data_IF_953392762957
#
_entry.id   IF_953392762957
#
_cell.length_a   1.000
_cell.length_b   1.000
_cell.length_c   1.000
_cell.angle_alpha   90.00
_cell.angle_beta   90.00
_cell.angle_gamma   90.00
#
_symmetry.space_group_name_H-M   'P 1'
#
loop_
_entity.id
_entity.type
_entity.pdbx_description
1 polymer ?
#
# COMPACT_ATOMS: atom_id res chain seq x y z
N UNK A 1 3.60 -38.60 -38.43
CA UNK A 1 2.99 -38.54 -37.33
C UNK A 1 3.42 -36.86 -36.43
N UNK A 2 2.21 -35.68 -36.59
CA UNK A 2 3.05 -34.74 -35.55
C UNK A 2 2.65 -34.88 -34.02
N UNK A 3 3.64 -34.89 -33.24
CA UNK A 3 3.19 -35.00 -32.03
C UNK A 3 2.57 -33.52 -31.64
N UNK A 4 1.33 -33.53 -31.30
CA UNK A 4 0.69 -32.76 -30.96
C UNK A 4 0.95 -31.80 -29.61
N UNK A 5 1.72 -31.38 -29.23
CA UNK A 5 2.03 -29.99 -28.25
C UNK A 5 1.21 -30.02 -27.39
N UNK A 6 0.87 -30.84 -26.72
CA UNK A 6 -0.19 -30.50 -25.73
C UNK A 6 0.61 -29.44 -24.60
N UNK A 7 -0.10 -28.42 -25.00
CA UNK A 7 0.36 -26.62 -24.85
C UNK A 7 -0.38 -27.38 -23.22
N UNK A 8 0.11 -27.32 -22.10
CA UNK A 8 -0.64 -27.87 -20.51
C UNK A 8 0.07 -26.25 -20.12
N UNK A 9 -1.35 -25.44 -20.32
CA UNK A 9 -1.05 -24.28 -19.45
C UNK A 9 -2.54 -24.06 -19.28
N UNK A 10 -2.66 -23.60 -17.80
CA UNK A 10 -3.66 -23.77 -16.94
C UNK A 10 -4.08 -22.52 -16.38
N UNK A 11 -5.21 -22.06 -16.33
CA UNK A 11 -5.32 -20.30 -15.84
C UNK A 11 -6.28 -20.49 -14.52
N UNK A 12 -6.38 -20.12 -13.58
CA UNK A 12 -7.42 -19.66 -12.88
C UNK A 12 -7.54 -18.55 -12.09
N UNK A 13 -8.29 -18.09 -12.50
CA UNK A 13 -9.68 -16.42 -12.41
C UNK A 13 -10.61 -16.70 -11.31
N UNK A 14 -10.92 -16.08 -10.26
CA UNK A 14 -11.10 -15.83 -9.13
C UNK A 14 -11.09 -14.68 -8.25
N UNK A 15 -12.54 -14.16 -7.82
CA UNK A 15 -12.28 -13.07 -6.88
C UNK A 15 -11.89 -13.63 -5.21
N UNK A 16 -11.28 -12.71 -4.99
CA UNK A 16 -10.62 -12.86 -3.69
C UNK A 16 -11.10 -11.98 -2.64
N UNK A 17 -11.10 -12.28 -1.64
CA UNK A 17 -10.59 -10.77 -0.57
C UNK A 17 -9.36 -11.39 -0.03
N UNK A 18 -8.30 -10.52 -0.18
CA UNK A 18 -7.06 -10.64 0.07
C UNK A 18 -6.67 -10.01 1.33
N UNK A 19 -5.94 -10.46 2.49
CA UNK A 19 -6.00 -9.78 3.70
C UNK A 19 -4.64 -10.17 3.98
N UNK A 20 -3.86 -9.03 5.22
CA UNK A 20 -2.30 -9.01 5.63
C UNK A 20 -2.85 -9.24 7.41
N UNK A 21 -2.04 -10.31 7.08
CA UNK A 21 -1.81 -10.96 9.09
C UNK A 21 -1.80 -10.28 9.75
N UNK A 22 -2.41 -10.05 11.19
CA UNK A 22 -2.30 -9.01 11.98
C UNK A 22 -2.66 -7.66 11.87
N UNK A 23 -3.23 -7.06 10.43
CA UNK A 23 -4.06 -5.82 10.36
C UNK A 23 -5.01 -5.65 10.41
N UNK A 24 -6.08 -4.89 10.37
CA UNK A 24 -7.52 -4.91 9.85
C UNK A 24 -7.22 -4.30 7.99
N UNK A 25 -6.39 -4.28 7.31
CA UNK A 25 -6.17 -4.54 6.06
C UNK A 25 -6.96 -5.04 5.18
N UNK A 26 -7.58 -5.16 4.54
CA UNK A 26 -8.55 -6.62 3.65
C UNK A 26 -9.02 -5.19 2.31
N UNK A 27 -8.78 -6.23 1.18
CA UNK A 27 -9.21 -5.45 -0.44
C UNK A 27 -9.88 -6.82 -0.97
N UNK A 28 -10.87 -6.48 -1.42
CA UNK A 28 -11.67 -7.26 -2.84
C UNK A 28 -10.80 -7.34 -3.89
N UNK A 29 -10.19 -8.17 -4.49
CA UNK A 29 -8.89 -8.44 -5.88
C UNK A 29 -10.11 -9.39 -6.69
N UNK A 30 -9.16 -9.17 -7.50
CA UNK A 30 -9.44 -10.43 -8.87
C UNK A 30 -7.86 -11.38 -8.71
N UNK A 31 -7.85 -12.58 -8.32
CA UNK A 31 -6.82 -13.28 -8.39
C UNK A 31 -6.75 -14.00 -9.41
N UNK A 32 -5.58 -14.08 -10.38
CA UNK A 32 -5.00 -14.98 -11.57
C UNK A 32 -3.99 -15.45 -10.57
N UNK A 33 -4.34 -17.11 -10.84
CA UNK A 33 -2.87 -17.65 -10.99
C UNK A 33 -2.85 -19.10 -12.28
N UNK A 34 -1.42 -18.89 -12.85
CA UNK A 34 -1.11 -19.35 -14.13
C UNK A 34 0.06 -20.07 -14.01
N UNK A 35 -0.21 -21.18 -14.61
CA UNK A 35 0.84 -22.28 -14.63
C UNK A 35 1.14 -22.51 -16.17
N UNK A 36 2.01 -22.77 -16.87
CA UNK A 36 2.65 -23.56 -17.87
C UNK A 36 3.79 -24.66 -17.26
N UNK A 37 3.50 -25.93 -18.03
CA UNK A 37 4.36 -27.06 -18.10
C UNK A 37 5.39 -26.65 -18.58
N UNK A 38 5.75 -25.63 -20.16
CA UNK A 38 7.05 -26.29 -21.09
C UNK A 38 7.41 -24.71 -21.31
N UNK A 39 8.57 -24.13 -20.72
CA UNK A 39 9.19 -24.01 -19.50
C UNK A 39 8.03 -24.31 -18.27
N UNK A 40 8.29 -25.08 -17.16
CA UNK A 40 7.69 -25.13 -15.79
C UNK A 40 7.59 -23.41 -15.52
N UNK A 41 6.59 -22.73 -15.89
CA UNK A 41 6.11 -21.46 -14.94
C UNK A 41 4.99 -21.42 -13.77
N UNK A 42 5.15 -20.59 -13.65
CA UNK A 42 3.76 -19.68 -12.20
C UNK A 42 3.63 -18.09 -12.28
N UNK A 43 3.09 -18.03 -11.80
CA UNK A 43 2.06 -16.54 -11.50
C UNK A 43 1.13 -16.40 -10.57
N UNK A 44 1.17 -15.65 -9.61
CA UNK A 44 0.19 -15.21 -8.66
C UNK A 44 -0.12 -13.76 -9.00
N UNK A 45 -0.95 -13.49 -10.03
CA UNK A 45 -1.68 -11.57 -9.70
C UNK A 45 -2.92 -11.15 -8.99
N UNK A 46 -2.51 -10.43 -8.24
CA UNK A 46 -3.86 -9.86 -7.88
C UNK A 46 -4.00 -8.11 -8.45
N UNK A 47 -5.28 -8.56 -8.69
CA UNK A 47 -5.88 -7.18 -9.51
C UNK A 47 -6.97 -6.38 -8.66
N UNK A 48 -6.99 -5.25 -8.47
CA UNK A 48 -8.40 -3.80 -8.31
C UNK A 48 -8.56 -3.38 -9.23
N UNK A 49 -9.49 -2.83 -9.41
CA UNK A 49 -9.71 -1.23 -10.34
C UNK A 49 -10.18 -0.46 -9.10
N UNK A 50 -8.99 0.58 -9.59
CA UNK A 50 -9.20 1.71 -8.75
C UNK A 50 -9.44 3.42 -9.53
N UNK A 51 -9.97 4.21 -8.89
CA UNK A 51 -9.84 5.65 -9.65
C UNK A 51 -8.68 6.08 -9.35
N UNK A 52 -7.96 6.87 -9.90
CA UNK A 52 -6.80 7.27 -10.14
C UNK A 52 -6.47 8.70 -10.16
N UNK A 53 -5.86 9.35 -8.98
CA UNK A 53 -5.53 10.96 -8.96
C UNK A 53 -4.69 10.76 -10.05
N UNK A 54 -4.86 12.15 -10.87
CA UNK A 54 -4.47 12.50 -12.19
C UNK A 54 -4.84 11.71 -13.39
N UNK A 55 -5.67 10.28 -13.15
CA UNK A 55 -6.31 9.87 -14.00
C UNK A 55 -7.22 10.53 -15.06
N UNK A 56 -7.24 10.45 -16.21
CA UNK A 56 -8.31 10.64 -17.13
C UNK A 56 -9.55 9.56 -17.14
N UNK A 57 -9.08 8.52 -16.80
CA UNK A 57 -9.62 7.23 -16.78
C UNK A 57 -10.50 7.23 -15.71
N UNK A 58 -11.91 6.92 -15.08
CA UNK A 58 -12.57 6.37 -14.19
C UNK A 58 -12.27 5.37 -13.32
N UNK A 59 -11.87 4.28 -13.55
CA UNK A 59 -11.19 3.05 -13.45
C UNK A 59 -9.54 2.02 -13.85
N UNK A 60 -8.89 2.86 -13.50
CA UNK A 60 -7.56 2.00 -14.51
C UNK A 60 -7.11 0.66 -12.67
N UNK A 61 -6.73 0.22 -14.04
CA UNK A 61 -6.51 -1.52 -13.15
C UNK A 61 -5.01 -1.33 -12.75
N UNK A 62 -5.07 -1.54 -11.48
CA UNK A 62 -3.16 -2.18 -10.62
C UNK A 62 -3.52 -3.30 -10.45
N UNK A 63 -1.82 -4.02 -10.70
CA UNK A 63 -1.98 -5.59 -10.35
C UNK A 63 -0.54 -5.45 -9.36
N UNK A 64 -0.70 -6.09 -8.44
CA UNK A 64 0.33 -6.62 -7.90
C UNK A 64 0.71 -8.02 -8.37
N UNK A 65 2.07 -8.28 -8.79
CA UNK A 65 2.62 -9.34 -9.38
C UNK A 65 3.14 -10.22 -8.22
N UNK A 66 2.94 -11.13 -7.77
CA UNK A 66 3.74 -11.86 -7.10
C UNK A 66 4.45 -13.08 -7.49
N UNK A 67 5.82 -13.13 -8.00
CA UNK A 67 6.36 -13.65 -8.34
C UNK A 67 7.05 -15.40 -7.67
N UNK A 68 7.26 -16.32 -8.30
CA UNK A 68 7.51 -17.94 -7.88
C UNK A 68 8.94 -17.18 -6.74
N UNK A 69 9.79 -16.75 -7.25
CA UNK A 69 11.13 -16.58 -6.30
C UNK A 69 11.15 -16.19 -5.42
N UNK A 70 9.92 -14.92 -4.94
CA UNK A 70 9.47 -14.14 -3.77
C UNK A 70 8.96 -15.15 -2.64
N UNK A 71 8.63 -16.57 -2.90
CA UNK A 71 7.83 -16.90 -2.11
C UNK A 71 8.75 -17.46 -1.17
N UNK A 72 8.66 -17.73 0.07
CA UNK A 72 9.44 -18.63 0.74
C UNK A 72 8.31 -19.59 1.49
N UNK A 73 7.12 -19.12 1.62
CA UNK A 73 6.18 -20.26 2.55
C UNK A 73 4.80 -19.96 1.64
N UNK A 74 4.47 -21.32 1.59
CA UNK A 74 2.92 -21.18 1.26
C UNK A 74 2.45 -22.30 1.50
N UNK A 75 1.07 -21.96 2.21
CA UNK A 75 0.14 -22.91 2.48
C UNK A 75 -1.65 -23.01 2.11
N UNK A 76 -2.33 -24.08 1.66
CA UNK A 76 -3.70 -23.78 1.34
C UNK A 76 -4.25 -24.66 2.13
N UNK A 77 -5.03 -23.89 3.01
CA UNK A 77 -6.32 -24.61 4.19
C UNK A 77 -7.81 -24.66 3.44
N UNK A 78 -7.95 -25.43 3.43
CA UNK A 78 -9.55 -26.09 2.51
C UNK A 78 -10.70 -25.45 3.28
N UNK A 79 -10.27 -26.10 4.45
CA UNK A 79 -11.51 -26.12 5.60
C UNK A 79 -11.78 -24.29 6.03
N UNK A 80 -13.21 -24.05 6.48
CA UNK A 80 -12.99 -22.28 6.72
C UNK A 80 -12.37 -22.37 8.32
N UNK A 81 -11.56 -21.41 8.78
CA UNK A 81 -10.40 -21.78 10.15
C UNK A 81 -11.01 -20.19 10.56
N UNK A 82 -11.53 -19.89 11.89
CA UNK A 82 -11.75 -19.05 12.42
C UNK A 82 -10.84 -18.33 13.09
N UNK A 83 -8.95 -18.96 12.73
CA UNK A 83 -8.11 -18.08 13.18
C UNK A 83 -7.10 -17.81 12.11
N UNK A 84 -7.86 -17.70 11.09
CA UNK A 84 -7.13 -17.50 9.35
C UNK A 84 -8.05 -16.58 8.46
N UNK A 85 -9.41 -16.74 9.21
CA UNK A 85 -10.72 -15.84 8.37
C UNK A 85 -11.53 -15.31 9.63
N UNK A 86 -11.23 -14.34 10.59
CA UNK A 86 -12.21 -13.95 11.75
C UNK A 86 -13.79 -13.79 10.64
N UNK A 87 -14.44 -13.46 11.64
CA UNK A 87 -16.13 -13.32 11.58
C UNK A 87 -15.91 -11.84 11.06
N UNK A 88 -15.11 -10.94 11.16
CA UNK A 88 -15.41 -9.77 10.21
C UNK A 88 -14.78 -10.05 8.78
N UNK A 89 -13.87 -10.91 8.48
CA UNK A 89 -13.35 -11.06 7.08
C UNK A 89 -14.33 -11.56 6.26
N UNK A 90 -14.99 -12.74 6.98
CA UNK A 90 -15.74 -13.77 6.36
C UNK A 90 -17.30 -12.94 5.96
N UNK A 91 -17.67 -12.35 7.04
CA UNK A 91 -18.75 -11.28 6.40
C UNK A 91 -18.36 -10.50 5.07
N UNK A 92 -17.30 -9.99 5.29
CA UNK A 92 -17.01 -8.97 3.45
C UNK A 92 -16.77 -9.98 2.44
N UNK A 93 -16.03 -11.11 3.13
CA UNK A 93 -15.98 -12.51 1.84
C UNK A 93 -17.68 -12.49 1.13
N UNK A 94 -18.64 -12.61 2.05
CA UNK A 94 -20.42 -13.14 1.89
C UNK A 94 -20.43 -11.63 1.11
N UNK A 95 -20.57 -10.52 1.52
CA UNK A 95 -20.68 -9.14 0.77
C UNK A 95 -19.79 -9.19 -0.57
N UNK A 96 -18.70 -9.55 -0.96
CA UNK A 96 -17.79 -9.74 -2.15
C UNK A 96 -18.43 -10.96 -2.67
N UNK A 97 -18.89 -12.04 -2.61
CA UNK A 97 -18.59 -13.21 -3.38
C UNK A 97 -20.28 -13.82 -3.02
N UNK A 98 -21.04 -13.92 -4.04
CA UNK A 98 -22.48 -14.25 -3.61
C UNK A 98 -22.61 -16.21 -3.15
N UNK A 99 -23.67 -16.16 -2.16
CA UNK A 99 -23.59 -17.48 -2.29
C UNK A 99 -22.50 -18.42 -1.03
N UNK A 100 -21.29 -17.36 -0.69
CA UNK A 100 -20.12 -17.79 -0.25
C UNK A 100 -20.31 -18.60 1.12
N UNK A 101 -20.30 -19.53 1.28
CA UNK A 101 -20.90 -20.32 3.12
C UNK A 101 -19.67 -21.03 3.48
N UNK A 102 -18.75 -21.49 2.87
CA UNK A 102 -17.52 -21.65 2.87
C UNK A 102 -16.13 -21.10 2.97
N UNK A 103 -14.67 -21.09 3.07
CA UNK A 103 -13.91 -20.21 2.92
C UNK A 103 -12.15 -21.22 3.35
N UNK A 104 -11.72 -20.88 1.32
CA UNK A 104 -10.53 -21.60 1.84
C UNK A 104 -9.27 -20.55 1.52
N UNK A 105 -8.02 -20.46 2.43
CA UNK A 105 -7.28 -19.62 2.42
C UNK A 105 -6.06 -20.21 1.96
N UNK A 106 -5.16 -19.41 1.09
CA UNK A 106 -4.00 -19.79 0.69
C UNK A 106 -3.10 -18.45 1.37
N UNK A 107 -2.07 -19.10 2.41
CA UNK A 107 -1.63 -18.03 2.92
C UNK A 107 -0.26 -18.20 1.96
N UNK A 108 0.38 -16.68 2.08
CA UNK A 108 1.80 -16.67 1.49
C UNK A 108 2.65 -15.97 2.50
N UNK A 109 3.82 -15.98 2.28
CA UNK A 109 4.99 -15.81 3.07
C UNK A 109 6.15 -14.95 2.00
N UNK A 110 6.28 -14.05 1.80
CA UNK A 110 7.48 -13.04 0.65
C UNK A 110 8.48 -13.27 1.55
N UNK A 111 9.96 -13.22 0.70
CA UNK A 111 10.95 -12.64 1.13
C UNK A 111 11.61 -11.45 0.75
N UNK A 112 10.59 -10.81 0.12
CA UNK A 112 10.42 -9.07 -0.53
C UNK A 112 8.93 -9.21 -0.97
N UNK A 113 8.00 -8.27 -0.65
CA UNK A 113 6.98 -7.46 -1.43
C UNK A 113 7.30 -7.90 -2.95
N UNK A 114 5.65 -8.06 -3.17
CA UNK A 114 5.60 -8.38 -4.68
C UNK A 114 5.81 -6.77 -5.97
N UNK A 115 5.76 -6.88 -6.93
CA UNK A 115 5.57 -6.01 -7.89
C UNK A 115 4.89 -5.34 -8.49
N UNK A 116 4.39 -4.24 -9.06
CA UNK A 116 3.14 -3.52 -9.09
C UNK A 116 3.30 -3.15 -10.62
N UNK A 117 2.23 -3.38 -10.66
CA UNK A 117 2.07 -2.99 -12.45
C UNK A 117 0.87 -2.16 -12.35
N UNK A 118 1.36 -1.01 -13.00
CA UNK A 118 0.47 0.45 -13.20
C UNK A 118 0.88 1.24 -14.48
N UNK A 119 0.02 1.77 -14.52
CA UNK A 119 -0.21 2.86 -15.56
C UNK A 119 1.46 3.42 -15.57
N UNK A 120 2.10 3.68 -17.06
CA UNK A 120 3.65 4.09 -17.39
C UNK A 120 3.44 5.70 -16.58
N UNK A 121 2.43 6.72 -16.92
CA UNK A 121 2.47 8.01 -16.72
C UNK A 121 2.51 8.03 -14.67
N UNK A 122 2.25 7.29 -14.23
CA UNK A 122 2.07 7.10 -12.86
C UNK A 122 3.62 7.34 -12.22
N UNK A 123 4.40 8.41 -11.59
CA UNK A 123 5.38 8.53 -10.63
C UNK A 123 4.82 7.85 -9.23
N UNK A 124 3.58 8.48 -8.78
CA UNK A 124 3.31 7.57 -7.58
C UNK A 124 1.62 7.64 -7.88
N UNK A 125 1.35 6.75 -6.67
CA UNK A 125 -0.08 5.89 -7.31
C UNK A 125 -1.33 6.20 -5.59
N UNK A 126 -2.03 7.21 -5.85
CA UNK A 126 -2.73 7.99 -5.03
C UNK A 126 -4.29 7.53 -5.54
N UNK A 127 -5.60 7.29 -4.74
CA UNK A 127 -6.53 7.24 -4.85
C UNK A 127 -6.86 8.78 -5.42
N UNK A 128 -8.25 8.85 -6.36
CA UNK A 128 -8.70 10.04 -6.46
C UNK A 128 -9.75 10.61 -5.25
N UNK A 129 -10.24 8.73 -4.88
CA UNK A 129 -11.02 9.45 -3.46
C UNK A 129 -10.02 9.14 -2.44
N UNK A 130 -9.67 9.50 -1.31
CA UNK A 130 -8.39 9.57 0.04
C UNK A 130 -9.09 9.06 0.93
N UNK A 131 -10.72 8.28 0.77
CA UNK A 131 -11.31 7.49 1.55
C UNK A 131 -11.48 5.95 0.94
N UNK A 132 -10.74 5.86 -0.17
CA UNK A 132 -11.33 4.50 -0.06
C UNK A 132 -10.46 3.48 0.33
N UNK A 133 -11.08 2.78 0.84
CA UNK A 133 -10.93 1.20 1.49
C UNK A 133 -9.78 0.34 0.96
N UNK A 134 -10.48 0.31 -0.01
CA UNK A 134 -10.17 -0.71 -1.02
C UNK A 134 -8.62 -0.57 -1.60
N UNK A 135 -8.53 0.61 -2.06
CA UNK A 135 -7.22 1.06 -2.32
C UNK A 135 -6.21 1.44 -1.41
N UNK A 136 -6.54 1.96 -0.54
CA UNK A 136 -5.40 2.15 1.05
C UNK A 136 -5.32 0.91 1.16
N UNK A 137 -6.15 -0.41 1.16
CA UNK A 137 -5.58 -2.24 2.21
C UNK A 137 -5.07 -2.54 0.70
N UNK A 138 -5.02 -2.31 -0.34
CA UNK A 138 -4.35 -2.62 -1.82
C UNK A 138 -2.90 -2.08 -1.57
N UNK A 139 -2.71 -0.96 -1.29
CA UNK A 139 -1.72 -0.53 -0.75
C UNK A 139 -1.09 -1.41 0.14
N UNK A 140 -1.33 -1.25 1.45
CA UNK A 140 -0.81 -2.17 2.39
C UNK A 140 -0.48 -3.40 1.93
N UNK A 141 -1.18 -3.94 0.91
CA UNK A 141 -1.19 -5.57 0.76
C UNK A 141 -0.39 -5.58 -0.47
N UNK A 142 0.32 -4.70 -0.95
CA UNK A 142 1.69 -4.28 -2.00
C UNK A 142 2.96 -4.52 -1.56
N UNK A 143 2.96 -3.28 -0.44
CA UNK A 143 4.07 -3.48 0.35
C UNK A 143 4.32 -4.75 1.23
N UNK A 144 3.15 -5.52 1.72
CA UNK A 144 3.23 -6.44 2.87
C UNK A 144 4.40 -7.63 2.29
N UNK A 145 5.04 -8.21 3.42
CA UNK A 145 5.23 -9.84 3.26
C UNK A 145 4.85 -10.78 3.28
N UNK A 146 3.75 -10.80 4.02
CA UNK A 146 2.67 -11.32 4.38
C UNK A 146 1.11 -11.68 4.33
N UNK A 147 0.57 -12.32 3.03
CA UNK A 147 -0.75 -12.59 2.78
C UNK A 147 -1.56 -13.73 2.91
N UNK A 148 -2.63 -13.26 2.70
CA UNK A 148 -3.74 -14.74 3.21
C UNK A 148 -4.49 -13.77 1.81
N UNK A 149 -5.19 -14.97 0.83
CA UNK A 149 -6.03 -14.90 -0.23
C UNK A 149 -6.98 -15.89 -0.14
N UNK A 150 -8.41 -15.36 0.71
CA UNK A 150 -9.64 -16.24 0.76
C UNK A 150 -10.15 -16.19 -0.22
N UNK A 151 -10.67 -17.48 -0.90
CA UNK A 151 -11.14 -17.90 -1.73
C UNK A 151 -12.88 -18.64 -1.32
N UNK A 152 -14.08 -17.87 -2.00
CA UNK A 152 -15.25 -18.81 -1.36
C UNK A 152 -15.52 -20.22 -2.28
N UNK A 153 -15.41 -21.21 -1.63
CA UNK A 153 -15.17 -22.41 -2.27
C UNK A 153 -16.27 -22.80 -3.32
N UNK A 154 -17.52 -21.98 -2.84
CA UNK A 154 -18.63 -21.90 -4.04
C UNK A 154 -18.19 -21.57 -5.92
N UNK A 155 -17.03 -20.82 -5.75
CA UNK A 155 -16.29 -20.28 -6.91
C UNK A 155 -16.03 -21.17 -8.34
N UNK A 156 -15.06 -22.52 -7.14
CA UNK A 156 -14.28 -23.74 -7.00
C UNK A 156 -15.10 -24.85 -8.03
N UNK A 157 -15.34 -25.58 -9.49
CA UNK A 157 -15.84 -26.28 -10.03
C UNK A 157 -14.49 -27.60 -10.31
N UNK A 158 -15.27 -28.61 -10.40
CA UNK A 158 -14.25 -29.83 -10.65
C UNK A 158 -13.40 -29.90 -9.71
N UNK A 159 -12.19 -30.15 -10.05
CA UNK A 159 -10.72 -30.29 -10.21
C UNK A 159 -10.48 -28.67 -10.07
N UNK A 160 -10.46 -27.95 -9.93
CA UNK A 160 -9.67 -26.34 -9.65
C UNK A 160 -9.40 -26.26 -8.42
N UNK A 161 -9.62 -26.61 -7.51
CA UNK A 161 -9.14 -26.60 -6.35
C UNK A 161 -7.86 -27.53 -5.87
N UNK A 162 -7.95 -28.72 -6.51
CA UNK A 162 -7.02 -30.02 -6.51
C UNK A 162 -6.08 -29.02 -7.03
N UNK A 163 -6.20 -29.04 -8.00
CA UNK A 163 -5.04 -28.23 -9.42
C UNK A 163 -4.52 -27.22 -8.85
N UNK A 164 -5.35 -26.22 -8.32
CA UNK A 164 -4.96 -25.16 -6.98
C UNK A 164 -3.78 -25.67 -6.19
N UNK A 165 -4.44 -27.03 -5.33
CA UNK A 165 -3.22 -26.99 -4.23
C UNK A 165 -2.22 -27.93 -4.75
N UNK A 166 -2.39 -28.28 -5.69
CA UNK A 166 -0.72 -28.61 -6.81
C UNK A 166 0.09 -27.53 -7.00
N UNK A 167 -0.58 -26.90 -7.87
CA UNK A 167 0.25 -26.07 -7.83
C UNK A 167 0.78 -24.98 -6.67
N UNK A 168 0.15 -24.56 -5.32
CA UNK A 168 0.74 -24.03 -4.26
C UNK A 168 1.87 -24.81 -3.73
N UNK A 169 1.97 -26.23 -3.48
CA UNK A 169 3.10 -26.97 -3.30
C UNK A 169 4.22 -27.13 -4.29
N UNK A 170 3.47 -26.94 -6.01
CA UNK A 170 5.40 -26.80 -6.75
C UNK A 170 5.60 -24.83 -6.52
N UNK A 171 5.09 -24.19 -6.02
CA UNK A 171 5.18 -22.69 -6.33
C UNK A 171 6.46 -21.89 -5.86
N UNK A 172 7.08 -22.91 -5.69
CA UNK A 172 8.37 -22.08 -4.84
C UNK A 172 9.62 -22.50 -6.31
N UNK A 173 9.32 -23.30 -7.18
CA UNK A 173 10.36 -24.40 -7.57
C UNK A 173 10.27 -23.99 -9.21
N UNK A 174 8.77 -22.90 -9.54
CA UNK A 174 8.41 -22.10 -10.34
C UNK A 174 9.35 -21.57 -10.95
N UNK A 175 9.74 -21.15 -12.43
CA UNK A 175 10.24 -19.96 -12.88
C UNK A 175 9.08 -18.94 -12.87
N UNK A 176 9.42 -17.77 -12.86
CA UNK A 176 8.21 -16.31 -13.19
C UNK A 176 7.84 -16.57 -14.29
N UNK A 177 6.25 -16.54 -14.87
CA UNK A 177 6.20 -16.10 -15.90
C UNK A 177 6.53 -14.68 -16.32
N UNK A 178 6.93 -14.76 -17.29
CA UNK A 178 7.01 -13.27 -18.45
C UNK A 178 6.03 -12.82 -19.08
N UNK A 179 5.66 -11.73 -18.53
CA UNK A 179 4.41 -10.49 -18.81
C UNK A 179 5.41 -9.86 -19.96
N UNK A 180 4.66 -9.57 -21.16
CA UNK A 180 5.30 -8.19 -22.13
C UNK A 180 3.95 -6.88 -21.41
N UNK A 181 4.75 -6.64 -19.97
CA UNK A 181 3.72 -5.68 -19.62
C UNK A 181 3.67 -4.36 -20.58
N UNK A 182 5.03 -3.95 -21.18
CA UNK A 182 5.22 -2.66 -22.18
C UNK A 182 4.10 -2.27 -23.09
N UNK A 183 3.78 -3.54 -23.93
CA UNK A 183 2.70 -3.61 -24.64
C UNK A 183 1.42 -2.90 -24.58
N UNK A 184 1.60 -2.44 -23.48
CA UNK A 184 -0.10 -2.53 -22.54
C UNK A 184 -0.22 -0.71 -21.93
N UNK A 185 0.82 0.00 -21.56
CA UNK A 185 0.84 1.25 -21.11
C UNK A 185 1.39 0.90 -19.54
N UNK A 186 1.48 -0.29 -19.41
CA UNK A 186 1.81 -0.64 -17.96
C UNK A 186 3.52 -0.92 -17.93
N UNK A 187 3.68 -0.05 -16.40
CA UNK A 187 5.32 -0.52 -15.97
C UNK A 187 5.34 -1.25 -15.01
N UNK A 188 6.43 -2.24 -14.39
CA UNK A 188 6.78 -2.02 -13.18
C UNK A 188 7.40 -1.20 -11.90
N UNK A 189 7.05 -1.22 -11.30
CA UNK A 189 7.22 -0.34 -9.61
C UNK A 189 7.51 -1.44 -8.66
N UNK A 190 8.26 -0.82 -7.89
CA UNK A 190 8.08 -1.17 -6.53
C UNK A 190 7.10 -0.64 -5.51
N UNK A 191 6.60 -0.88 -4.82
CA UNK A 191 5.54 -0.82 -3.96
C UNK A 191 5.73 0.47 -3.17
N UNK A 192 6.89 0.75 -3.11
CA UNK A 192 6.87 2.51 -2.25
C UNK A 192 6.54 3.51 -3.46
N UNK A 193 5.68 3.26 -4.26
CA UNK A 193 5.21 3.45 -5.33
C UNK A 193 4.02 4.32 -4.96
N UNK A 194 3.46 3.54 -3.72
CA UNK A 194 1.85 3.79 -2.92
C UNK A 194 2.65 4.75 -2.15
N UNK A 195 2.06 5.92 -2.32
CA UNK A 195 1.86 7.56 -1.57
C UNK A 195 1.21 7.47 0.19
N UNK A 196 1.35 6.42 0.74
CA UNK A 196 0.13 6.37 1.78
C UNK A 196 0.41 7.60 2.63
N UNK A 197 -0.23 8.27 2.75
CA UNK A 197 0.10 9.62 3.76
C UNK A 197 0.52 9.18 5.04
N UNK A 198 1.69 9.75 5.77
CA UNK A 198 2.28 9.48 6.99
C UNK A 198 0.84 9.29 7.75
N UNK A 199 0.81 8.43 9.44
CA UNK A 199 -0.24 8.59 9.80
C UNK A 199 -0.62 9.93 10.94
N UNK A 200 -1.85 10.45 10.44
CA UNK A 200 -2.29 11.73 11.18
C UNK A 200 -1.42 11.42 12.72
N UNK A 201 -0.61 12.52 12.78
CA UNK A 201 -0.20 12.89 13.78
C UNK A 201 -1.05 12.78 15.10
N UNK A 202 -1.25 11.80 16.29
CA UNK A 202 -2.08 11.70 17.33
C UNK A 202 -1.90 13.33 18.01
N UNK A 203 -3.27 14.21 17.77
CA UNK A 203 -3.17 15.22 18.22
C UNK A 203 -3.23 14.41 19.57
N UNK A 204 -1.97 14.52 20.68
CA UNK A 204 -2.07 14.43 21.59
C UNK A 204 -3.26 15.51 22.50
N UNK A 205 -3.91 15.21 23.02
CA UNK A 205 -4.91 16.19 23.22
C UNK A 205 -4.61 16.48 24.26
N UNK A 206 -4.24 18.09 24.18
CA UNK A 206 -3.59 19.19 24.48
C UNK A 206 -4.40 19.03 25.95
N UNK A 207 -4.76 18.49 27.32
CA UNK A 207 -5.38 18.46 28.00
C UNK A 207 -5.63 19.74 28.19
N UNK A 208 -7.18 20.03 28.17
CA UNK A 208 -7.89 21.87 29.06
C UNK A 208 -7.13 22.72 29.16
N UNK A 209 -7.19 23.97 28.65
CA UNK A 209 -5.87 25.44 28.97
C UNK A 209 -5.64 24.90 30.56
N UNK A 210 -4.71 24.59 30.79
CA UNK A 210 -4.32 25.16 32.42
C UNK A 210 -4.47 26.35 32.72
N UNK A 211 -4.86 26.24 33.85
CA UNK A 211 -5.07 28.54 34.34
C UNK A 211 -4.01 28.68 34.11
N UNK A 212 -3.90 29.73 33.16
CA UNK A 212 -2.68 30.97 32.79
C UNK A 212 -1.71 31.34 34.18
N UNK A 213 -0.62 30.25 34.22
CA UNK A 213 0.29 30.44 35.14
C UNK A 213 1.21 31.74 34.29
N UNK A 214 1.42 32.41 34.85
CA UNK A 214 2.74 33.63 34.13
C UNK A 214 3.49 32.65 33.81
N UNK A 215 4.24 33.09 32.63
CA UNK A 215 5.51 33.41 32.07
C UNK A 215 6.83 33.65 33.48
N UNK A 216 7.47 32.65 33.85
CA UNK A 216 8.73 33.21 34.85
C UNK A 216 9.25 34.22 34.40
N UNK A 217 9.03 35.64 35.36
CA UNK A 217 9.98 36.95 35.19
C UNK A 217 11.24 36.68 35.37
N UNK A 218 12.30 37.16 34.21
CA UNK A 218 13.49 37.49 33.61
C UNK A 218 13.83 38.70 34.98
N UNK A 219 14.63 38.41 35.80
CA UNK A 219 15.10 39.74 36.41
C UNK A 219 16.39 40.15 35.83
N UNK A 220 16.00 41.56 35.13
CA UNK A 220 16.81 41.98 34.51
C UNK A 220 17.35 43.15 36.06
N UNK A 221 18.40 43.03 36.73
CA UNK A 221 18.90 43.60 37.22
C UNK A 221 20.61 43.55 37.06
N UNK A 222 20.65 45.17 36.76
CA UNK A 222 22.09 45.32 36.78
C UNK A 222 22.86 45.57 38.33
N UNK A 223 23.25 44.78 38.17
CA UNK A 223 24.65 44.48 39.53
C UNK A 223 25.83 45.33 39.23
N UNK A 224 26.01 46.80 39.17
CA UNK A 224 26.93 47.86 38.50
C UNK A 224 28.12 47.97 40.12
N UNK A 225 29.08 47.58 40.01
CA UNK A 225 30.43 47.24 40.56
C UNK A 225 31.52 48.22 39.71
N UNK A 226 31.68 49.16 40.67
CA UNK A 226 33.10 50.07 39.61
C UNK A 226 34.51 49.36 39.99
N UNK A 227 35.04 49.13 39.33
CA UNK A 227 36.77 49.12 39.32
C UNK A 227 37.36 49.63 38.10
N UNK A 228 37.72 50.60 38.69
CA UNK A 228 38.65 51.55 37.66
C UNK A 228 40.02 51.24 37.25
N UNK A 229 40.06 51.46 36.18
CA UNK A 229 41.15 51.56 35.30
C UNK A 229 41.43 52.10 34.01
N UNK A 230 42.30 53.02 33.93
CA UNK A 230 42.41 54.01 32.93
C UNK A 230 42.75 53.42 31.32
N UNK A 231 42.39 53.97 30.54
CA UNK A 231 43.00 54.83 29.38
C UNK A 231 41.77 55.35 28.15
N UNK A 232 42.46 55.71 27.32
CA UNK A 232 41.82 56.69 26.37
C UNK A 232 42.00 56.76 25.39
N UNK A 233 40.63 56.81 24.05
CA UNK A 233 41.06 57.36 22.49
C UNK A 233 40.07 56.65 21.53
N UNK A 234 38.72 57.79 21.72
CA UNK A 234 38.49 57.95 19.73
C UNK A 234 37.19 57.18 20.13
N UNK A 235 35.95 58.10 19.69
CA UNK A 235 35.80 59.02 18.50
C UNK A 235 35.55 58.54 17.51
N UNK A 236 34.39 58.13 16.57
CA UNK A 236 32.46 58.52 16.30
C UNK A 236 32.71 57.79 14.91
N UNK A 237 31.09 57.48 14.97
CA UNK A 237 30.40 58.19 14.58
C UNK A 237 28.87 57.35 14.16
N UNK A 238 27.96 58.10 14.90
CA UNK A 238 26.37 57.28 14.52
C UNK A 238 25.93 57.78 12.82
N UNK A 239 25.26 56.86 12.59
CA UNK A 239 23.56 57.31 11.68
C UNK A 239 22.88 56.40 12.09
N UNK A 240 21.64 56.96 12.43
CA UNK A 240 20.57 55.91 12.71
C UNK A 240 19.49 56.90 11.93
N UNK A 241 18.48 55.95 11.16
CA UNK A 241 16.69 56.35 10.98
C UNK A 241 16.29 56.01 9.80
N UNK A 242 14.98 55.06 9.97
CA UNK A 242 14.07 54.86 9.25
C UNK A 242 13.80 54.79 8.17
N UNK A 243 12.66 53.68 7.37
CA UNK A 243 11.46 53.92 7.43
C UNK A 243 10.74 52.84 6.84
N UNK A 244 9.78 51.96 7.14
CA UNK A 244 8.31 51.08 6.67
C UNK A 244 8.09 52.24 5.87
N UNK A 245 6.88 51.79 4.90
CA UNK A 245 5.69 51.26 4.75
C UNK A 245 4.94 50.63 3.45
N UNK A 246 4.35 49.51 3.71
CA UNK A 246 3.35 49.41 2.99
C UNK A 246 2.15 50.07 2.18
N UNK A 247 2.05 49.91 1.25
CA UNK A 247 0.90 50.06 0.75
C UNK A 247 -0.32 49.06 -0.57
N UNK A 248 -1.06 48.84 -0.19
CA UNK A 248 -2.58 48.23 -0.91
C UNK A 248 -3.02 49.12 -1.87
N UNK A 249 -3.70 48.82 -2.69
CA UNK A 249 -5.07 49.47 -3.17
C UNK A 249 -6.05 48.39 -3.04
N UNK A 250 -7.41 49.16 -2.73
CA UNK A 250 -8.53 48.20 -2.56
C UNK A 250 -9.30 48.63 -4.24
N UNK A 251 -10.16 47.65 -4.26
CA UNK A 251 -11.71 47.58 -5.36
C UNK A 251 -12.18 49.01 -6.26
N UNK A 252 -12.82 48.54 -7.64
CA UNK A 252 -14.06 49.35 -7.73
C UNK A 252 -13.51 50.17 -9.37
N UNK A 253 -14.21 49.23 -10.03
CA UNK A 253 -15.46 49.56 -11.05
C UNK A 253 -15.80 48.36 -12.19
#
# INVERSE_FOLDING_TARGET
MSPVLQESHWDLTKKVVVSVPGTKHSCDAKCRIAYSNDPERGSISLSIKAALANSTNSSDSLTLNICPEAIQKSSLVKRSNPNLCPSELSSKIRQTISGATAVSTLSIYLARPGIVLCPSWAKSLSSSDPRDSNFIAFAHICQSKSLRLHFARVQFQGEEFETLRKFCSRIQTLQPESFAHHRHGVVKRDPSIFKLSPPPYDEEQVSTPAEQADPPQYNDQPELNPVIGKRDRGMSHLHIYRRFQLSWPVDGL
#
